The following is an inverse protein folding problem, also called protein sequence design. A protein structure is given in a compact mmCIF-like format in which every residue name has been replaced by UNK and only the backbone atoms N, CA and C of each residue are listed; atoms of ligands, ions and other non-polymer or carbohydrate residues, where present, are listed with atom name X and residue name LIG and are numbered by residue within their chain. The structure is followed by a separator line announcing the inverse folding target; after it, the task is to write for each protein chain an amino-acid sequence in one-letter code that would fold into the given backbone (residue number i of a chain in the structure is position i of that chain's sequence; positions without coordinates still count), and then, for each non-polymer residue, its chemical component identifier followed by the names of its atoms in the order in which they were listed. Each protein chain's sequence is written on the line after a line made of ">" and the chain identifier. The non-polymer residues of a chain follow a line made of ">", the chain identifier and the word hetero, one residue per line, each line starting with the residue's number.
data_IF_707644807489
#
_entry.id   IF_707644807489
#
_cell.length_a   1.000
_cell.length_b   1.000
_cell.length_c   1.000
_cell.angle_alpha   90.00
_cell.angle_beta   90.00
_cell.angle_gamma   90.00
#
_symmetry.space_group_name_H-M   'P 1'
#
loop_
_entity.id
_entity.type
_entity.pdbx_description
1 polymer ?
#
# COMPACT_ATOMS: atom_id res chain seq x y z
N UNK A 1 -2.22 12.70 9.24
CA UNK A 1 -2.57 11.76 8.90
C UNK A 1 -1.59 11.38 7.91
N UNK A 2 -1.18 9.88 7.98
CA UNK A 2 -0.20 9.09 7.39
C UNK A 2 -0.49 8.65 5.97
N UNK A 3 -0.14 8.17 4.81
CA UNK A 3 -0.56 7.82 3.98
C UNK A 3 0.58 6.71 2.85
N UNK A 4 0.82 5.55 2.84
CA UNK A 4 1.51 5.13 2.36
C UNK A 4 1.12 3.99 1.34
N UNK A 5 2.36 3.93 0.52
CA UNK A 5 2.27 2.95 -0.73
C UNK A 5 3.05 2.06 -0.81
N UNK A 6 2.48 0.81 -1.51
CA UNK A 6 2.98 -0.23 -1.70
C UNK A 6 2.69 -0.87 -3.13
N UNK A 7 2.92 -1.27 -3.83
CA UNK A 7 3.25 -1.91 -5.35
C UNK A 7 4.85 -2.21 -5.95
N UNK A 8 4.31 -2.90 -6.71
CA UNK A 8 5.63 -3.26 -7.77
C UNK A 8 6.57 -2.80 -8.54
N UNK A 9 7.85 -2.72 -9.13
CA UNK A 9 8.74 -2.09 -9.91
C UNK A 9 7.94 -1.41 -11.23
N UNK A 10 8.17 -0.18 -11.65
CA UNK A 10 7.45 0.68 -12.84
C UNK A 10 5.87 0.57 -12.74
N UNK A 11 5.12 0.84 -11.63
CA UNK A 11 3.75 0.92 -11.24
C UNK A 11 3.13 2.39 -11.42
N UNK A 12 4.58 3.67 -10.57
CA UNK A 12 4.53 4.46 -10.35
C UNK A 12 3.97 5.20 -9.07
N UNK A 13 4.71 4.41 -8.20
CA UNK A 13 3.88 4.53 -6.94
C UNK A 13 4.51 6.60 -6.34
N UNK A 14 6.09 6.44 -6.53
CA UNK A 14 6.47 7.96 -6.48
C UNK A 14 6.12 9.08 -6.88
N UNK A 15 5.34 8.60 -8.39
CA UNK A 15 4.71 9.87 -9.13
C UNK A 15 3.43 9.69 -8.37
N UNK A 16 2.68 9.65 -7.66
CA UNK A 16 1.19 9.33 -7.39
C UNK A 16 1.77 10.12 -5.91
N UNK A 17 2.59 9.56 -4.84
CA UNK A 17 3.63 10.20 -3.91
C UNK A 17 3.57 12.00 -4.17
N UNK A 18 4.45 11.85 -5.27
CA UNK A 18 4.65 13.37 -5.24
C UNK A 18 3.22 14.11 -5.80
N UNK A 19 2.28 13.71 -6.54
CA UNK A 19 0.82 13.91 -6.68
C UNK A 19 0.58 14.62 -5.28
N UNK A 20 0.37 13.55 -4.22
CA UNK A 20 -0.50 13.45 -2.50
C UNK A 20 0.50 14.67 -2.22
N UNK A 21 2.12 15.03 -2.43
CA UNK A 21 2.66 16.03 -2.00
C UNK A 21 2.49 17.49 -2.05
N UNK A 22 1.61 17.54 -3.54
CA UNK A 22 0.74 18.72 -3.78
C UNK A 22 2.65 19.06 -5.14
N UNK A 23 3.14 18.29 -5.31
CA UNK A 23 4.50 18.74 -6.05
C UNK A 23 4.26 19.45 -7.71
N UNK A 24 4.82 20.66 -7.98
CA UNK A 24 4.07 20.91 -9.39
C UNK A 24 5.64 20.86 -10.03
N UNK A 25 5.57 20.11 -11.06
CA UNK A 25 6.80 20.27 -12.21
C UNK A 25 6.51 21.33 -13.13
N UNK A 26 5.70 22.14 -13.28
CA UNK A 26 5.94 23.09 -13.98
C UNK A 26 6.78 24.02 -13.69
N UNK A 27 7.25 24.12 -12.55
CA UNK A 27 8.85 25.27 -12.11
C UNK A 27 9.87 24.99 -12.44
N UNK A 28 10.78 25.44 -13.04
CA UNK A 28 11.94 25.06 -13.68
C UNK A 28 12.70 25.10 -12.45
N UNK A 29 13.83 23.63 -12.73
CA UNK A 29 14.94 23.67 -11.55
C UNK A 29 14.54 23.08 -10.41
N UNK A 30 13.07 22.87 -10.08
CA UNK A 30 12.70 21.99 -9.20
C UNK A 30 12.81 20.19 -9.54
N UNK A 31 12.96 19.60 -8.13
CA UNK A 31 13.18 17.96 -8.12
C UNK A 31 12.01 17.55 -7.98
N UNK A 32 11.32 16.58 -8.04
CA UNK A 32 10.54 15.52 -6.83
C UNK A 32 10.89 15.47 -5.96
N UNK A 33 10.00 15.69 -4.94
CA UNK A 33 10.38 15.10 -3.59
C UNK A 33 10.68 13.34 -3.13
N UNK A 34 10.45 12.69 -4.03
CA UNK A 34 10.09 12.08 -3.97
C UNK A 34 10.67 11.48 -5.47
N UNK A 35 12.16 10.81 -5.53
CA UNK A 35 12.88 10.48 -6.97
C UNK A 35 12.23 9.11 -7.81
N UNK A 36 11.66 9.91 -9.05
CA UNK A 36 10.84 8.88 -10.12
C UNK A 36 12.01 8.40 -10.94
N UNK A 37 11.81 7.31 -11.50
CA UNK A 37 12.35 6.78 -12.49
C UNK A 37 12.45 7.45 -13.87
N UNK A 38 14.09 7.92 -13.91
CA UNK A 38 14.80 8.38 -15.39
C UNK A 38 14.99 7.29 -16.48
N UNK A 39 15.10 7.51 -17.65
CA UNK A 39 15.30 6.65 -18.85
C UNK A 39 16.31 5.90 -18.43
N UNK A 40 17.70 6.66 -18.05
CA UNK A 40 18.66 5.89 -17.50
C UNK A 40 18.67 4.91 -16.50
N UNK A 41 17.24 4.50 -15.49
CA UNK A 41 17.39 3.69 -14.43
C UNK A 41 16.44 2.52 -15.21
N UNK A 42 15.30 2.90 -15.79
CA UNK A 42 14.97 1.93 -16.51
C UNK A 42 15.52 1.50 -17.71
N UNK A 43 16.35 2.00 -18.65
CA UNK A 43 17.76 1.32 -19.54
C UNK A 43 18.63 0.14 -18.52
N UNK A 44 18.58 0.15 -17.27
CA UNK A 44 19.53 -0.38 -16.68
C UNK A 44 18.06 -1.38 -15.91
N UNK A 45 17.14 -1.18 -15.96
CA UNK A 45 16.22 -2.21 -15.44
C UNK A 45 16.07 -1.94 -13.80
N UNK A 46 16.96 -1.10 -13.15
CA UNK A 46 16.95 -0.82 -11.89
C UNK A 46 15.88 -0.18 -11.28
N UNK A 47 15.36 -0.62 -9.23
CA UNK A 47 14.67 0.26 -8.93
C UNK A 47 15.52 1.65 -8.42
N UNK A 48 14.47 2.71 -8.14
CA UNK A 48 14.48 3.97 -7.79
C UNK A 48 14.24 4.09 -6.42
N UNK A 49 13.26 3.63 -5.10
CA UNK A 49 13.57 3.77 -4.27
C UNK A 49 14.05 2.34 -3.52
N UNK A 50 14.13 2.61 -2.36
CA UNK A 50 15.51 1.88 -1.73
C UNK A 50 15.14 2.14 -0.30
N UNK A 51 14.40 1.32 0.52
CA UNK A 51 13.31 1.41 1.77
C UNK A 51 12.55 1.96 1.34
N UNK A 52 12.45 2.88 3.01
CA UNK A 52 11.12 3.86 3.09
C UNK A 52 11.64 5.09 3.05
N UNK A 53 11.20 5.54 2.22
CA UNK A 53 11.45 7.26 1.97
C UNK A 53 10.17 7.97 2.59
N UNK A 54 10.41 9.20 3.61
CA UNK A 54 9.90 9.60 4.64
C UNK A 54 9.56 11.06 4.13
N UNK A 55 8.67 11.76 3.94
CA UNK A 55 7.79 12.98 3.28
C UNK A 55 7.06 13.71 4.20
N UNK A 56 6.96 15.23 4.55
CA UNK A 56 5.83 15.96 4.88
C UNK A 56 5.11 16.89 4.03
N UNK A 57 4.18 16.51 3.53
CA UNK A 57 3.50 17.74 2.55
C UNK A 57 3.23 19.11 3.59
N UNK A 58 2.89 20.13 2.69
CA UNK A 58 2.44 21.48 3.66
C UNK A 58 1.18 21.30 4.71
N UNK A 59 0.47 20.71 3.81
CA UNK A 59 -1.06 19.85 4.60
C UNK A 59 -0.70 19.13 6.12
N UNK A 60 0.37 18.92 6.16
CA UNK A 60 1.17 18.18 7.33
C UNK A 60 0.78 16.77 7.22
N UNK A 61 0.09 16.06 5.63
CA UNK A 61 0.42 15.01 5.88
C UNK A 61 1.56 13.83 5.65
N UNK A 62 1.75 13.05 6.31
CA UNK A 62 2.77 11.86 6.43
C UNK A 62 2.63 11.13 4.89
N UNK A 63 4.29 11.07 4.35
CA UNK A 63 4.02 10.35 2.98
C UNK A 63 4.94 9.26 3.28
N UNK A 64 4.42 7.98 2.96
CA UNK A 64 5.44 6.64 2.55
C UNK A 64 5.99 6.03 1.75
N UNK A 65 6.73 6.75 0.72
CA UNK A 65 6.94 5.80 -0.59
C UNK A 65 8.29 4.80 -0.13
N UNK A 66 7.81 3.33 -0.46
CA UNK A 66 8.42 2.31 -0.46
C UNK A 66 8.91 1.70 -1.55
N UNK A 67 10.05 1.03 -1.31
CA UNK A 67 10.89 0.23 -2.09
C UNK A 67 10.01 -0.71 -3.00
N UNK A 68 9.99 -0.91 -4.38
CA UNK A 68 8.84 -1.78 -4.88
C UNK A 68 8.71 -2.82 -4.03
N UNK A 69 7.84 -3.88 -4.22
CA UNK A 69 7.29 -5.13 -3.88
C UNK A 69 7.85 -5.88 -5.03
N UNK A 70 8.15 -7.83 -4.96
CA UNK A 70 8.81 -8.47 -5.99
C UNK A 70 9.50 -7.88 -7.50
N UNK A 71 10.31 -6.95 -6.79
CA UNK A 71 11.87 -6.18 -7.50
C UNK A 71 12.43 -7.00 -8.10
N UNK A 72 13.12 -7.47 -9.50
CA UNK A 72 13.62 -8.37 -9.82
C UNK A 72 15.47 -7.51 -9.15
N UNK A 73 15.27 -6.24 -9.51
CA UNK A 73 16.19 -5.71 -9.52
C UNK A 73 16.85 -5.98 -7.65
N UNK A 74 16.09 -5.83 -7.10
CA UNK A 74 16.07 -5.39 -5.27
C UNK A 74 16.42 -6.90 -4.73
N UNK A 75 16.59 -7.95 -5.72
CA UNK A 75 16.50 -9.37 -5.46
C UNK A 75 17.77 -9.65 -5.47
N UNK A 76 18.55 -9.09 -7.05
CA UNK A 76 19.66 -8.78 -7.47
C UNK A 76 20.71 -8.18 -6.33
N UNK A 77 20.62 -7.26 -6.10
CA UNK A 77 21.47 -6.11 -4.84
C UNK A 77 21.06 -6.88 -3.79
N UNK A 78 20.58 -8.14 -3.66
CA UNK A 78 20.77 -8.82 -1.97
C UNK A 78 20.94 -9.84 -2.18
N UNK A 79 21.34 -10.45 -3.48
CA UNK A 79 21.71 -12.18 -3.31
C UNK A 79 23.37 -12.03 -3.69
N UNK A 80 23.89 -12.62 -2.79
CA UNK A 80 24.94 -13.05 -2.61
C UNK A 80 25.58 -14.32 -3.44
N UNK A 81 26.63 -14.32 -3.57
CA UNK A 81 27.43 -15.06 -4.67
C UNK A 81 26.61 -17.05 -4.52
N UNK A 82 26.68 -17.29 -3.12
CA UNK A 82 26.13 -18.30 -2.84
C UNK A 82 24.69 -18.62 -2.62
N UNK A 83 23.78 -17.60 -3.32
CA UNK A 83 22.60 -17.59 -3.25
C UNK A 83 21.73 -16.85 -1.90
N UNK A 84 22.45 -16.99 -0.79
CA UNK A 84 21.81 -16.67 0.19
C UNK A 84 21.80 -14.98 0.34
N UNK A 85 20.64 -14.97 1.16
CA UNK A 85 20.58 -13.17 1.56
C UNK A 85 22.14 -12.17 2.39
N UNK A 86 21.84 -10.99 1.72
CA UNK A 86 22.64 -10.24 2.27
C UNK A 86 22.39 -9.42 3.96
N UNK A 87 20.70 -9.54 4.03
CA UNK A 87 20.26 -8.89 4.31
C UNK A 87 19.70 -10.04 5.43
N UNK A 88 19.58 -9.83 6.71
CA UNK A 88 18.94 -10.58 7.55
C UNK A 88 17.92 -9.94 7.61
N UNK A 89 16.47 -10.92 7.90
CA UNK A 89 15.31 -10.58 7.66
C UNK A 89 14.35 -11.04 8.86
N UNK A 90 14.83 -11.57 9.81
CA UNK A 90 13.95 -12.38 10.76
C UNK A 90 15.06 -13.23 11.95
N UNK A 91 16.31 -11.90 11.96
CA UNK A 91 16.72 -12.24 13.64
C UNK A 91 18.35 -12.88 13.64
N UNK A 92 18.56 -13.28 12.19
CA UNK A 92 19.63 -13.37 12.15
C UNK A 92 20.14 -14.65 11.38
N UNK A 93 19.13 -15.55 11.24
CA UNK A 93 19.70 -17.36 10.25
C UNK A 93 19.67 -16.78 9.14
N UNK A 94 20.97 -17.30 8.44
CA UNK A 94 20.69 -16.79 6.79
C UNK A 94 19.56 -18.05 5.70
N UNK A 95 18.66 -16.67 5.28
CA UNK A 95 17.55 -17.33 4.05
C UNK A 95 18.39 -16.87 2.72
N UNK A 96 17.67 -17.75 2.00
CA UNK A 96 17.73 -17.74 0.41
C UNK A 96 17.12 -16.46 0.29
N UNK A 97 18.14 -15.94 -1.05
CA UNK A 97 17.57 -14.68 -1.41
C UNK A 97 15.96 -14.37 -1.30
N UNK A 98 15.60 -15.60 -2.58
CA UNK A 98 14.33 -15.49 -3.48
C UNK A 98 13.48 -14.90 -1.62
N UNK A 99 13.54 -15.86 -0.61
CA UNK A 99 12.89 -16.51 0.45
C UNK A 99 13.02 -15.05 1.56
N UNK A 100 14.09 -14.60 1.64
CA UNK A 100 13.99 -13.36 2.29
C UNK A 100 13.71 -12.26 1.19
N UNK A 101 13.91 -11.84 -0.12
CA UNK A 101 12.77 -10.63 -0.90
C UNK A 101 11.47 -10.73 -0.23
N UNK A 102 10.71 -12.08 -0.51
CA UNK A 102 9.28 -12.49 -0.32
C UNK A 102 8.94 -11.73 0.90
N UNK A 103 9.63 -12.67 2.18
CA UNK A 103 9.44 -11.70 3.49
C UNK A 103 9.42 -10.50 3.37
N UNK A 104 10.62 -9.65 3.02
CA UNK A 104 10.94 -8.59 2.56
C UNK A 104 9.17 -7.93 2.53
N UNK A 105 8.85 -8.13 0.98
CA UNK A 105 7.50 -7.33 0.92
C UNK A 105 6.34 -7.67 2.06
N UNK A 106 6.37 -9.18 2.49
CA UNK A 106 5.18 -9.07 3.67
C UNK A 106 5.65 -7.82 5.05
N UNK A 107 6.80 -8.26 4.84
CA UNK A 107 6.73 -7.26 6.54
C UNK A 107 7.19 -5.73 6.31
N UNK A 108 7.08 -5.27 4.95
CA UNK A 108 7.13 -4.02 4.51
C UNK A 108 5.23 -3.46 4.45
N UNK A 109 4.73 -4.85 3.98
CA UNK A 109 3.26 -4.64 4.16
C UNK A 109 2.63 -4.66 5.06
N UNK A 110 2.78 -5.52 6.62
CA UNK A 110 2.76 -5.60 7.73
C UNK A 110 2.71 -3.95 8.59
N UNK A 111 3.62 -3.67 8.14
CA UNK A 111 4.71 -2.41 8.53
C UNK A 111 3.82 -1.61 8.23
N UNK A 112 3.40 -1.04 6.68
CA UNK A 112 2.49 -0.01 6.66
C UNK A 112 1.03 -0.56 6.53
N UNK A 113 0.43 -1.59 7.10
CA UNK A 113 -0.97 -1.60 7.18
C UNK A 113 -1.21 -1.44 8.89
N UNK A 114 -0.18 -1.23 9.70
CA UNK A 114 0.03 -1.37 10.85
C UNK A 114 0.06 0.37 11.22
N UNK A 115 0.87 1.40 10.66
CA UNK A 115 1.23 2.56 10.77
C UNK A 115 1.08 3.51 10.02
N UNK A 116 0.16 3.41 8.92
CA UNK A 116 -0.62 4.20 7.90
C UNK A 116 -2.26 4.57 8.25
N UNK A 117 -2.55 5.66 7.70
CA UNK A 117 -4.30 5.69 8.10
C UNK A 117 -4.65 5.32 6.50
N UNK A 118 -3.98 5.52 5.50
CA UNK A 118 -4.41 4.86 3.90
C UNK A 118 -2.99 4.47 3.60
N UNK A 119 -3.53 3.13 2.93
CA UNK A 119 -2.77 2.35 2.07
C UNK A 119 -2.58 2.68 0.83
N UNK A 120 -2.16 3.17 0.06
CA UNK A 120 -1.83 2.72 -1.45
C UNK A 120 -1.71 1.53 -2.04
N UNK A 121 -2.41 0.62 -2.24
CA UNK A 121 -1.86 -0.88 -3.17
C UNK A 121 -1.90 -0.54 -4.89
N UNK A 122 -0.78 -0.43 -5.31
CA UNK A 122 -0.81 -0.39 -6.84
C UNK A 122 -0.10 -0.93 -7.45
N UNK A 123 -0.77 -1.39 -8.24
CA UNK A 123 -1.13 -2.99 -9.15
C UNK A 123 -0.77 -1.92 -10.71
N UNK A 124 0.12 -3.07 -11.79
CA UNK A 124 -0.52 -2.24 -12.89
C UNK A 124 -1.62 -3.57 -14.10
N UNK A 125 -2.20 -2.59 -14.35
CA UNK A 125 -3.24 -3.24 -14.79
C UNK A 125 -4.14 -3.68 -13.89
N UNK A 126 -5.26 -4.48 -14.46
CA UNK A 126 -6.97 -4.89 -13.38
C UNK A 126 -6.55 -6.12 -13.25
N UNK A 127 -5.59 -6.58 -13.77
CA UNK A 127 -6.28 -8.53 -13.51
C UNK A 127 -4.47 -8.51 -12.92
N UNK A 128 -4.08 -8.28 -11.74
CA UNK A 128 -2.83 -8.56 -11.14
C UNK A 128 -3.40 -8.42 -9.34
N UNK A 129 -2.99 -10.16 -9.27
CA UNK A 129 -3.43 -10.64 -8.13
C UNK A 129 -2.69 -10.88 -7.27
N UNK A 130 -1.12 -10.68 -7.81
CA UNK A 130 -0.23 -10.80 -6.86
C UNK A 130 -0.30 -9.98 -5.37
N UNK A 131 -0.59 -8.39 -5.98
CA UNK A 131 -0.78 -7.42 -4.78
C UNK A 131 -2.21 -8.03 -3.88
N UNK A 132 -2.86 -8.55 -4.27
CA UNK A 132 -4.44 -8.82 -3.57
C UNK A 132 -3.78 -10.09 -2.39
N UNK A 133 -3.11 -10.62 -3.51
CA UNK A 133 -2.75 -12.15 -2.90
C UNK A 133 -1.46 -11.89 -1.33
N UNK A 134 -0.60 -10.55 -1.52
CA UNK A 134 -0.07 -10.19 -0.68
C UNK A 134 -0.66 -9.40 0.25
N UNK A 135 -1.59 -8.65 0.53
CA UNK A 135 -2.58 -8.01 1.02
C UNK A 135 -3.26 -9.09 1.89
N UNK A 136 -3.64 -10.08 1.31
CA UNK A 136 -4.42 -11.47 2.31
C UNK A 136 -3.48 -11.87 3.05
N UNK A 137 -2.17 -11.82 2.58
CA UNK A 137 -1.05 -12.24 3.60
C UNK A 137 -0.66 -11.31 4.60
N UNK A 138 -0.21 -9.92 4.31
CA UNK A 138 -0.57 -8.90 5.22
C UNK A 138 -1.74 -9.49 6.16
N UNK A 139 -2.48 -9.60 5.72
CA UNK A 139 -4.00 -9.67 6.84
C UNK A 139 -3.99 -10.57 8.16
N UNK A 140 -3.15 -11.89 6.99
CA UNK A 140 -3.09 -12.80 8.17
C UNK A 140 -2.09 -12.99 9.24
N UNK A 141 -1.39 -12.32 8.31
CA UNK A 141 0.33 -11.91 9.56
C UNK A 141 0.42 -10.88 10.36
N UNK A 142 -0.43 -9.85 10.09
CA UNK A 142 -0.80 -8.98 10.72
C UNK A 142 -1.18 -9.07 12.56
N UNK A 143 -0.61 -10.04 13.42
CA UNK A 143 -1.26 -10.57 14.22
C UNK A 143 -0.31 -10.15 15.39
N UNK A 144 -0.80 -9.54 16.70
CA UNK A 144 0.13 -9.23 17.75
C UNK A 144 0.28 -7.83 17.71
N UNK A 145 0.04 -6.70 16.55
CA UNK A 145 0.67 -5.49 16.21
C UNK A 145 0.26 -4.68 16.60
N UNK A 146 -0.16 -4.01 17.82
CA UNK A 146 -1.31 -3.16 18.33
C UNK A 146 -0.95 -1.82 17.69
N UNK A 147 -2.21 -1.41 17.83
CA UNK A 147 -1.80 0.22 17.25
C UNK A 147 -1.27 1.20 17.74
N UNK A 148 -0.32 2.10 17.16
CA UNK A 148 1.03 2.67 17.39
C UNK A 148 0.41 3.80 18.74
N UNK A 149 -0.46 4.04 18.35
CA UNK A 149 -1.21 5.25 19.90
C UNK A 149 -1.26 4.29 20.78
N UNK A 150 -1.29 3.36 20.98
CA UNK A 150 -0.72 2.49 22.40
C UNK A 150 0.06 2.63 22.75
N UNK A 151 1.66 2.78 22.09
CA UNK A 151 2.93 2.52 22.61
C UNK A 151 3.84 3.84 23.27
N UNK A 152 2.39 4.94 23.26
CA UNK A 152 3.54 6.22 23.90
C UNK A 152 3.46 6.12 25.03
N UNK A 153 2.85 5.61 25.84
CA UNK A 153 2.87 5.38 27.64
C UNK A 153 3.79 5.52 28.43
N UNK A 154 4.78 5.04 27.75
CA UNK A 154 6.51 4.30 28.10
C UNK A 154 7.04 5.04 28.75
N UNK A 155 6.75 6.29 28.99
CA UNK A 155 8.07 7.31 29.49
C UNK A 155 7.23 7.84 30.79
N UNK A 156 6.50 7.31 31.77
CA UNK A 156 5.75 8.05 32.79
C UNK A 156 5.52 6.38 34.24
N UNK A 157 6.33 6.41 35.36
CA UNK A 157 5.97 5.57 36.25
C UNK A 157 4.87 5.15 36.47
N UNK A 158 4.56 3.96 36.55
CA UNK A 158 3.85 3.37 37.66
C UNK A 158 3.69 2.01 37.53
N UNK A 159 4.55 1.12 38.27
CA UNK A 159 4.35 -0.60 38.18
C UNK A 159 3.33 -0.12 39.75
N UNK A 160 1.89 -0.79 39.03
CA UNK A 160 0.86 -1.13 39.99
C UNK A 160 0.13 -1.70 39.22
N UNK A 161 -0.37 -3.19 39.27
CA UNK A 161 -1.16 -4.16 39.34
C UNK A 161 -2.39 -3.50 38.66
N UNK A 162 -2.83 -4.41 36.96
CA UNK A 162 -4.11 -4.38 36.86
C UNK A 162 -4.07 -5.92 36.21
N UNK A 163 -4.90 -7.04 37.17
CA UNK A 163 -5.34 -8.01 36.65
C UNK A 163 -6.73 -7.54 36.31
N UNK A 164 -7.21 -7.59 35.16
CA UNK A 164 -8.92 -8.19 34.93
C UNK A 164 -8.46 -7.65 33.43
N UNK A 165 -9.74 -8.23 33.32
CA UNK A 165 -10.10 -7.90 31.34
C UNK A 165 -9.61 -7.88 30.50
N UNK A 166 -9.39 -9.30 29.55
CA UNK A 166 -9.03 -8.69 27.74
C UNK A 166 -10.02 -8.15 27.32
N UNK A 167 -10.37 -6.67 27.41
CA UNK A 167 -11.17 -6.28 26.61
C UNK A 167 -10.60 -6.20 25.15
N UNK A 168 -10.80 -6.98 24.36
CA UNK A 168 -10.90 -6.54 23.07
C UNK A 168 -9.67 -5.33 22.73
N UNK A 169 -8.51 -5.85 22.25
CA UNK A 169 -7.93 -4.62 21.64
C UNK A 169 -7.83 -4.67 20.23
N UNK A 170 -8.34 -3.50 19.27
CA UNK A 170 -9.38 -3.31 18.28
C UNK A 170 -7.72 -3.69 17.16
N UNK A 171 -7.35 -4.52 16.55
CA UNK A 171 -6.25 -4.52 16.00
C UNK A 171 -6.78 -3.46 14.85
N UNK A 172 -6.23 -2.85 14.78
CA UNK A 172 -5.88 -1.37 13.93
C UNK A 172 -5.43 -1.68 12.71
N UNK A 173 -6.42 -1.07 11.78
CA UNK A 173 -5.64 -1.95 10.39
C UNK A 173 -5.53 -0.66 9.18
N UNK A 174 -5.07 -0.14 8.77
CA UNK A 174 -5.20 0.64 7.51
C UNK A 174 -6.55 0.79 6.85
N UNK A 175 -6.52 1.70 5.99
CA UNK A 175 -7.56 1.63 5.18
C UNK A 175 -7.16 1.36 3.96
N UNK A 176 -7.17 0.53 3.24
CA UNK A 176 -6.43 0.26 1.79
C UNK A 176 -7.38 0.71 0.49
N UNK A 177 -6.66 1.58 -0.14
CA UNK A 177 -7.21 1.74 -1.77
C UNK A 177 -6.19 1.48 -2.98
N UNK A 178 -7.31 0.40 -3.75
CA UNK A 178 -6.38 0.13 -4.75
C UNK A 178 -6.22 0.71 -6.18
N UNK A 179 -5.11 1.14 -6.35
CA UNK A 179 -4.95 1.75 -7.77
C UNK A 179 -4.32 0.80 -8.60
N UNK A 180 -5.12 1.25 -10.07
CA UNK A 180 -4.68 0.13 -11.10
C UNK A 180 -4.09 1.08 -12.09
N UNK A 181 -2.63 1.46 -12.24
CA UNK A 181 -1.85 1.77 -13.26
C UNK A 181 -1.91 2.00 -14.32
N UNK A 182 -1.46 2.31 -14.97
CA UNK A 182 -0.98 2.32 -16.58
C UNK A 182 -2.05 1.37 -17.62
N UNK A 183 -3.76 1.74 -16.66
CA UNK A 183 -4.28 1.07 -17.64
C UNK A 183 -4.51 1.71 -19.06
N UNK A 184 -4.70 1.19 -20.65
CA UNK A 184 -5.16 1.41 -21.61
C UNK A 184 -7.32 2.03 -22.00
N UNK A 185 -7.03 2.89 -22.67
CA UNK A 185 -8.29 2.93 -23.19
C UNK A 185 -9.61 1.84 -22.90
N UNK A 186 -9.10 0.33 -23.64
CA UNK A 186 -10.14 -0.32 -23.54
C UNK A 186 -10.53 -0.84 -22.31
N UNK A 187 -9.66 -0.24 -20.95
CA UNK A 187 -9.63 -1.11 -19.64
C UNK A 187 -10.25 0.00 -18.48
N UNK A 188 -11.17 1.15 -19.27
CA UNK A 188 -11.90 1.93 -18.87
C UNK A 188 -13.50 1.92 -19.25
N UNK A 189 -13.77 0.52 -19.65
CA UNK A 189 -15.42 0.20 -19.78
C UNK A 189 -15.76 0.07 -18.39
N UNK A 190 -17.51 0.52 -18.75
CA UNK A 190 -17.96 0.08 -17.31
C UNK A 190 -18.21 -1.25 -17.39
N UNK A 191 -18.10 -2.18 -17.83
CA UNK A 191 -18.38 -3.70 -17.76
C UNK A 191 -17.26 -4.19 -17.13
N UNK A 192 -15.66 -3.77 -17.77
CA UNK A 192 -14.37 -4.22 -16.58
C UNK A 192 -14.83 -3.43 -14.94
N UNK A 193 -14.72 -2.47 -15.19
CA UNK A 193 -14.53 -1.36 -14.03
C UNK A 193 -15.82 -2.24 -12.72
N UNK A 194 -17.06 -2.87 -13.49
CA UNK A 194 -18.11 -3.26 -12.43
C UNK A 194 -17.30 -4.83 -11.95
N UNK A 195 -17.38 -5.69 -13.18
CA UNK A 195 -16.33 -6.81 -12.83
C UNK A 195 -15.45 -6.85 -12.16
N UNK A 196 -14.33 -5.75 -11.95
CA UNK A 196 -13.09 -5.96 -11.44
C UNK A 196 -13.62 -5.30 -9.59
N UNK A 197 -14.32 -4.79 -9.27
CA UNK A 197 -15.24 -4.51 -8.05
C UNK A 197 -15.96 -6.08 -7.90
N UNK A 198 -16.81 -6.70 -8.57
CA UNK A 198 -17.06 -7.68 -7.84
C UNK A 198 -15.89 -9.07 -7.56
N UNK A 199 -15.39 -8.98 -8.45
CA UNK A 199 -14.32 -9.86 -7.71
C UNK A 199 -13.40 -9.29 -6.34
N UNK A 200 -12.99 -8.08 -6.91
CA UNK A 200 -12.10 -7.60 -5.54
C UNK A 200 -13.26 -7.98 -3.93
N UNK A 201 -14.19 -6.92 -4.13
CA UNK A 201 -15.26 -7.51 -2.79
C UNK A 201 -15.50 -9.35 -2.69
N UNK A 202 -15.49 -9.65 -3.67
CA UNK A 202 -15.11 -11.49 -3.33
C UNK A 202 -14.02 -11.73 -3.00
N UNK A 203 -12.26 -11.50 -3.25
CA UNK A 203 -11.50 -11.59 -2.84
C UNK A 203 -11.54 -11.46 -1.66
N UNK A 204 -11.96 -10.31 -1.07
CA UNK A 204 -11.56 -10.04 0.11
C UNK A 204 -12.32 -9.98 1.45
N UNK A 205 -13.63 -11.08 1.22
CA UNK A 205 -14.46 -10.69 1.51
C UNK A 205 -14.34 -11.24 3.25
N UNK A 206 -13.76 -12.49 3.61
CA UNK A 206 -13.39 -12.40 4.65
C UNK A 206 -11.92 -12.04 5.50
N UNK A 207 -11.49 -10.93 5.30
CA UNK A 207 -10.35 -10.40 5.39
C UNK A 207 -10.82 -9.09 6.58
N UNK A 208 -9.73 -8.67 6.98
CA UNK A 208 -10.13 -7.47 7.86
C UNK A 208 -10.44 -6.35 7.42
N UNK A 209 -10.00 -6.44 6.19
CA UNK A 209 -9.63 -5.13 5.43
C UNK A 209 -11.33 -4.65 5.06
N UNK A 210 -11.55 -3.51 5.36
CA UNK A 210 -12.51 -2.89 4.51
C UNK A 210 -12.93 -2.63 3.28
N UNK A 211 -13.49 -3.52 2.57
CA UNK A 211 -13.29 -2.95 1.17
C UNK A 211 -15.04 -2.63 0.88
N UNK A 212 -15.32 -2.25 0.07
CA UNK A 212 -16.95 -1.55 -0.62
C UNK A 212 -17.85 -1.22 0.09
N UNK A 213 -17.41 -0.76 1.84
CA UNK A 213 -18.25 -0.28 2.80
C UNK A 213 -18.49 1.18 2.03
N UNK A 214 -19.70 1.15 1.06
CA UNK A 214 -21.04 2.23 0.59
C UNK A 214 -21.34 2.83 2.52
N UNK A 215 -21.17 4.12 2.41
CA UNK A 215 -21.79 4.57 3.87
C UNK A 215 -23.09 4.68 3.24
N UNK A 216 -23.30 4.62 2.01
CA UNK A 216 -25.04 4.82 1.66
C UNK A 216 -25.77 3.63 2.37
N UNK A 217 -26.83 3.81 3.22
CA UNK A 217 -27.69 2.42 3.50
C UNK A 217 -28.41 1.93 1.85
N UNK A 218 -28.14 0.31 2.26
CA UNK A 218 -29.48 -0.17 1.08
C UNK A 218 -30.22 0.03 1.41
N UNK A 219 -30.70 1.45 0.34
CA UNK A 219 -32.42 1.23 0.06
C UNK A 219 -32.63 0.06 -1.01
N UNK A 220 -32.85 -1.36 -0.79
CA UNK A 220 -33.76 -2.09 -1.36
C UNK A 220 -34.15 -2.02 -2.48
N UNK A 221 -33.99 -1.01 -3.48
CA UNK A 221 -34.78 -0.79 -4.98
C UNK A 221 -34.42 -1.72 -5.90
N UNK A 222 -35.10 -2.86 -6.12
CA UNK A 222 -35.12 -4.26 -6.92
C UNK A 222 -35.80 -2.99 -7.98
N UNK A 223 -34.55 -2.76 -8.51
CA UNK A 223 -34.68 -2.08 -10.35
C UNK A 223 -33.42 -2.50 -11.23
N UNK A 224 -34.14 -2.89 -11.75
CA UNK A 224 -33.35 -2.83 -13.51
C UNK A 224 -32.16 -1.82 -13.19
N UNK A 225 -31.10 -1.97 -13.21
CA UNK A 225 -29.96 -1.34 -13.55
C UNK A 225 -29.71 -0.67 -14.93
N UNK A 226 -30.17 0.44 -15.22
CA UNK A 226 -29.68 1.60 -15.85
C UNK A 226 -28.56 1.47 -16.62
N UNK A 227 -28.71 1.07 -18.02
CA UNK A 227 -27.11 1.12 -19.05
C UNK A 227 -26.82 2.41 -19.22
N UNK A 228 -27.30 3.41 -18.54
CA UNK A 228 -26.26 4.93 -18.99
C UNK A 228 -25.94 5.38 -17.56
N UNK A 229 -25.58 4.55 -16.59
CA UNK A 229 -24.49 5.60 -15.50
C UNK A 229 -23.24 5.76 -15.62
N UNK A 230 -23.08 7.01 -15.92
CA UNK A 230 -22.03 7.31 -16.45
C UNK A 230 -20.33 7.18 -15.35
N UNK A 231 -19.53 6.22 -16.23
CA UNK A 231 -18.20 5.84 -15.55
C UNK A 231 -17.61 6.62 -14.23
N UNK A 232 -18.24 8.21 -14.52
CA UNK A 232 -17.65 9.39 -13.31
C UNK A 232 -18.30 8.88 -11.90
N UNK A 233 -19.70 8.83 -12.26
CA UNK A 233 -20.45 8.37 -10.95
C UNK A 233 -20.30 6.88 -10.35
N UNK A 234 -19.71 5.86 -10.79
CA UNK A 234 -18.78 5.20 -10.69
C UNK A 234 -17.81 4.93 -9.66
N UNK A 235 -17.09 5.83 -10.28
CA UNK A 235 -15.72 5.90 -9.48
C UNK A 235 -16.06 6.95 -8.59
N UNK A 236 -17.15 7.88 -8.28
CA UNK A 236 -17.06 8.49 -7.05
C UNK A 236 -17.54 7.82 -5.82
N UNK A 237 -18.79 7.07 -6.63
CA UNK A 237 -19.65 6.53 -5.40
C UNK A 237 -19.37 4.97 -4.09
N UNK A 238 -17.40 4.91 -4.69
CA UNK A 238 -16.92 3.90 -4.04
C UNK A 238 -15.65 4.18 -4.22
N UNK A 239 -14.97 4.45 -2.86
CA UNK A 239 -13.81 5.08 -2.28
C UNK A 239 -12.57 4.15 -2.64
N UNK A 240 -12.50 3.33 -2.61
CA UNK A 240 -11.63 1.80 -2.37
C UNK A 240 -10.46 1.57 -3.73
N UNK A 241 -11.31 1.64 -5.23
CA UNK A 241 -10.70 1.89 -6.51
C UNK A 241 -10.15 3.07 -7.40
N UNK A 242 -9.40 3.09 -7.39
CA UNK A 242 -9.17 4.21 -8.55
C UNK A 242 -8.16 3.57 -9.45
N UNK A 243 -8.22 4.27 -11.23
CA UNK A 243 -8.01 3.73 -11.64
C UNK A 243 -6.96 4.74 -13.01
N UNK A 244 -5.55 4.84 -12.92
CA UNK A 244 -4.93 5.49 -13.99
C UNK A 244 -4.79 5.08 -15.30
N UNK A 245 -4.86 5.86 -16.11
CA UNK A 245 -4.33 5.86 -17.45
C UNK A 245 -2.52 5.90 -17.66
N UNK A 246 -2.25 4.86 -18.65
CA UNK A 246 -0.82 5.20 -19.04
C UNK A 246 -0.70 6.07 -19.52
N UNK A 247 0.85 6.99 -19.20
CA UNK A 247 0.72 8.08 -20.09
C UNK A 247 1.62 7.75 -21.32
N UNK A 248 0.75 8.44 -22.04
CA UNK A 248 1.29 8.38 -23.56
C UNK A 248 2.09 9.71 -23.63
N UNK A 249 3.19 10.23 -24.62
CA UNK A 249 3.73 11.58 -24.68
C UNK A 249 2.99 12.14 -25.33
N UNK A 250 1.99 11.68 -26.69
CA UNK A 250 1.29 12.71 -27.22
C UNK A 250 0.08 12.88 -26.71
N UNK A 251 -0.41 13.85 -26.12
CA UNK A 251 -1.53 14.29 -25.63
C UNK A 251 -2.75 14.68 -26.89
N UNK A 252 -2.39 13.44 -27.53
CA UNK A 252 -3.58 13.06 -28.74
C UNK A 252 -4.95 13.22 -28.32
N UNK A 253 -5.77 14.11 -28.15
CA UNK A 253 -7.22 14.69 -27.91
C UNK A 253 -8.42 13.81 -28.05
N UNK A 254 -7.85 12.73 -28.76
CA UNK A 254 -8.76 11.88 -28.89
C UNK A 254 -9.46 10.54 -27.52
N UNK A 255 -8.51 10.41 -26.60
CA UNK A 255 -9.03 9.96 -25.26
C UNK A 255 -10.11 10.61 -25.44
N UNK A 256 -11.23 10.00 -25.34
CA UNK A 256 -12.47 9.94 -24.13
C UNK A 256 -12.51 10.05 -23.10
N UNK A 257 -11.19 9.62 -22.04
CA UNK A 257 -11.30 10.01 -21.09
C UNK A 257 -10.32 10.96 -20.57
N UNK A 258 -10.18 11.44 -19.29
CA UNK A 258 -9.40 12.77 -18.90
C UNK A 258 -7.80 12.43 -18.93
N UNK A 259 -6.81 13.65 -19.33
CA UNK A 259 -5.44 13.23 -19.49
C UNK A 259 -5.01 12.65 -17.80
N UNK A 260 -4.01 12.30 -17.70
CA UNK A 260 -3.28 11.16 -17.07
C UNK A 260 -3.21 12.41 -15.97
N UNK A 261 -2.63 13.97 -16.04
CA UNK A 261 -2.57 14.84 -14.75
C UNK A 261 -3.79 15.11 -14.12
N UNK A 262 -4.91 15.07 -15.26
CA UNK A 262 -5.94 15.56 -14.20
C UNK A 262 -6.46 14.21 -13.71
N UNK A 263 -5.84 12.88 -14.02
CA UNK A 263 -6.77 11.79 -13.09
C UNK A 263 -5.82 11.58 -11.77
N UNK A 264 -4.80 11.99 -11.87
CA UNK A 264 -4.16 12.04 -10.30
C UNK A 264 -4.01 13.11 -9.64
N UNK A 265 -4.89 14.04 -10.40
CA UNK A 265 -4.98 15.14 -9.19
C UNK A 265 -6.24 15.34 -8.84
N UNK A 266 -7.45 14.33 -9.54
CA UNK A 266 -8.45 13.74 -9.11
C UNK A 266 -8.21 12.56 -8.07
N UNK A 267 -7.56 11.94 -8.37
CA UNK A 267 -6.85 10.32 -6.99
C UNK A 267 -6.44 11.08 -5.78
N UNK A 268 -5.89 12.60 -6.12
CA UNK A 268 -5.26 13.59 -5.09
C UNK A 268 -6.24 13.74 -4.19
N UNK A 269 -7.38 14.81 -4.62
CA UNK A 269 -8.72 15.28 -4.07
C UNK A 269 -9.37 13.89 -3.15
N UNK A 270 -9.74 13.39 -4.17
CA UNK A 270 -10.54 12.00 -3.36
C UNK A 270 -9.36 11.21 -2.09
N UNK A 271 -8.29 10.79 -1.86
CA UNK A 271 -7.79 10.31 -0.86
C UNK A 271 -7.58 11.68 0.26
N UNK A 272 -7.27 12.79 -0.27
CA UNK A 272 -7.16 14.07 0.87
C UNK A 272 -8.25 13.96 1.22
N UNK A 273 -9.59 14.45 0.78
CA UNK A 273 -10.75 14.48 1.46
C UNK A 273 -11.47 13.08 1.43
N UNK A 274 -10.98 12.13 2.00
CA UNK A 274 -11.86 10.71 2.54
C UNK A 274 -11.51 10.58 4.30
N UNK A 275 -12.08 11.02 4.70
CA UNK A 275 -12.02 10.25 5.87
C UNK A 275 -11.70 8.82 6.84
N UNK A 276 -10.57 9.32 7.06
CA UNK A 276 -9.39 8.10 7.40
C UNK A 276 -10.02 7.45 8.88
N UNK A 277 -9.70 6.51 8.87
CA UNK A 277 -9.71 5.69 10.38
C UNK A 277 -8.43 6.25 11.18
N UNK A 278 -8.63 6.58 12.47
CA UNK A 278 -8.09 7.18 13.31
C UNK A 278 -7.50 6.12 14.09
N UNK A 279 -5.94 6.42 14.59
CA UNK A 279 -5.73 5.66 15.83
C UNK A 279 -6.59 6.18 16.84
N UNK A 280 -6.75 5.10 18.02
CA UNK A 280 -7.08 4.92 18.88
C UNK A 280 -7.40 6.13 19.68
N UNK A 281 -6.00 6.49 20.10
CA UNK A 281 -5.34 7.89 20.81
C UNK A 281 -4.75 8.86 19.65
N UNK A 282 -4.89 10.05 19.76
CA UNK A 282 -4.34 11.16 19.34
C UNK A 282 -2.86 10.90 19.09
N UNK A 283 -2.60 11.08 18.10
CA UNK A 283 -0.39 11.04 17.76
C UNK A 283 -0.04 12.22 17.45
N UNK A 284 1.12 12.74 18.14
CA UNK A 284 1.75 13.93 18.03
C UNK A 284 2.88 13.28 16.66
N UNK A 285 3.16 13.85 15.39
CA UNK A 285 3.84 13.62 14.02
C UNK A 285 5.47 12.87 15.10
N UNK A 286 6.09 13.29 16.30
CA UNK A 286 6.96 12.76 16.53
C UNK A 286 6.60 11.64 17.33
N UNK A 287 5.45 11.46 18.20
CA UNK A 287 4.98 10.18 18.95
C UNK A 287 5.09 9.09 18.00
N UNK A 288 4.25 9.57 16.61
CA UNK A 288 4.26 8.04 15.65
C UNK A 288 5.42 8.11 15.15
N UNK A 289 6.23 8.90 14.93
CA UNK A 289 7.61 8.55 14.04
C UNK A 289 8.27 7.19 15.41
N UNK A 290 7.95 7.78 16.87
CA UNK A 290 8.71 6.66 17.86
C UNK A 290 8.25 5.58 17.57
N UNK A 291 6.59 5.46 18.00
CA UNK A 291 5.75 4.18 17.66
C UNK A 291 6.00 3.69 16.47
N UNK A 292 5.68 3.95 15.67
CA UNK A 292 6.71 3.58 14.02
C UNK A 292 7.68 2.61 14.13
N UNK A 293 9.22 2.97 15.05
CA UNK A 293 10.07 2.25 14.84
C UNK A 293 9.80 1.55 15.97
N UNK A 294 9.11 1.45 16.81
CA UNK A 294 9.10 0.60 17.59
C UNK A 294 7.83 -1.26 17.22
N UNK A 295 7.00 -0.55 16.09
CA UNK A 295 6.33 -1.53 15.83
C UNK A 295 7.35 -2.17 14.65
N UNK A 296 8.55 -1.48 14.08
CA UNK A 296 9.11 -1.60 12.97
C UNK A 296 9.69 -3.30 13.33
N UNK A 297 10.28 -2.81 14.93
CA UNK A 297 10.69 -4.00 15.51
C UNK A 297 10.09 -5.21 15.82
N UNK A 298 8.86 -4.75 16.18
CA UNK A 298 7.69 -5.95 16.38
C UNK A 298 7.90 -6.73 15.34
N UNK A 299 7.27 -6.42 13.86
CA UNK A 299 7.24 -6.59 12.73
C UNK A 299 8.84 -7.68 12.73
N UNK A 300 9.91 -6.97 12.56
CA UNK A 300 10.80 -8.09 12.28
C UNK A 300 11.03 -9.30 13.42
N UNK A 301 10.66 -9.70 14.52
CA UNK A 301 10.37 -10.10 15.29
C UNK A 301 9.48 -10.83 15.71
N UNK A 302 8.09 -10.91 14.57
CA UNK A 302 7.02 -11.64 14.42
C UNK A 302 7.52 -13.20 14.84
N UNK A 303 6.90 -13.79 15.87
CA UNK A 303 7.02 -15.39 15.61
C UNK A 303 5.54 -15.42 14.71
N UNK A 304 5.00 -15.33 14.26
CA UNK A 304 3.84 -15.73 13.05
C UNK A 304 4.48 -15.25 11.88
N UNK A 305 5.22 -14.05 11.27
CA UNK A 305 5.94 -14.30 10.20
C UNK A 305 7.20 -15.46 10.29
N UNK A 306 7.81 -15.72 11.53
CA UNK A 306 8.82 -16.27 11.51
C UNK A 306 8.24 -18.13 11.11
N UNK A 307 7.12 -18.53 11.51
CA UNK A 307 6.44 -19.76 11.03
C UNK A 307 5.80 -19.29 10.23
N UNK A 308 5.35 -18.92 9.49
CA UNK A 308 5.03 -18.31 8.32
C UNK A 308 6.16 -19.12 6.97
N UNK A 309 7.68 -18.06 7.67
CA UNK A 309 8.69 -18.60 6.68
C UNK A 309 9.10 -20.20 6.42
N UNK A 310 8.85 -20.77 7.80
CA UNK A 310 9.30 -22.11 7.96
C UNK A 310 8.55 -22.80 7.28
N UNK A 311 6.89 -22.54 7.35
CA UNK A 311 6.53 -23.37 6.12
C UNK A 311 6.16 -22.96 4.78
N UNK A 312 7.13 -22.03 4.22
CA UNK A 312 7.15 -21.76 3.03
C UNK A 312 8.57 -22.52 2.92
N UNK A 313 9.67 -22.55 3.39
CA UNK A 313 10.62 -23.51 3.58
C UNK A 313 10.44 -24.96 3.04
N UNK A 314 9.09 -25.71 4.20
CA UNK A 314 9.04 -27.13 4.24
C UNK A 314 7.78 -27.11 3.37
N UNK A 315 7.33 -26.14 2.14
CA UNK A 315 6.50 -26.42 1.05
C UNK A 315 7.33 -27.11 -0.60
N UNK A 316 8.65 -26.99 -0.28
CA UNK A 316 9.66 -26.96 -1.16
C UNK A 316 9.92 -25.88 -2.45
N UNK A 317 8.88 -24.62 -1.91
CA UNK A 317 9.31 -23.72 -3.10
C UNK A 317 10.57 -22.90 -3.16
N UNK A 318 11.22 -23.00 -1.90
CA UNK A 318 12.62 -21.78 -1.29
C UNK A 318 13.84 -23.07 -1.12
N UNK A 319 13.56 -24.37 -1.59
CA UNK A 319 14.60 -25.53 -0.84
C UNK A 319 15.31 -24.65 -2.07
N UNK A 320 16.95 -24.67 -1.14
CA UNK A 320 18.51 -25.08 -1.84
C UNK A 320 18.60 -26.20 -3.22
#
# INVERSE_FOLDING_TARGET
>A
MVIGVIGPTGVGKSTIMNELYGYDGSSPGMLPPFATQTEDIKAMAKHCTAGIDIRISNERVILLDTQPVFSPSILIDMMKPDGSSAIPILGGDPLSADLAHELMGIQLGVFLASVCNILLVVSEGVNDLSMWDLMLTVDLLKHNIPDPSLLTSSTTQDKENKNDSQSGTEDYIADLCFVHARLREQDFSSSKLMFLRRVLEKHFNSSSFTIGSSGATPQVSDSTVSSNMKIEDLISNQQDIYLLPLRTPDNSTNFEYRTCPSMLGMLRDQILSRPSRSFSKNLTERDWLRSSAKIWEMVKKSPVISEYCKALQDSGFFRK
#
